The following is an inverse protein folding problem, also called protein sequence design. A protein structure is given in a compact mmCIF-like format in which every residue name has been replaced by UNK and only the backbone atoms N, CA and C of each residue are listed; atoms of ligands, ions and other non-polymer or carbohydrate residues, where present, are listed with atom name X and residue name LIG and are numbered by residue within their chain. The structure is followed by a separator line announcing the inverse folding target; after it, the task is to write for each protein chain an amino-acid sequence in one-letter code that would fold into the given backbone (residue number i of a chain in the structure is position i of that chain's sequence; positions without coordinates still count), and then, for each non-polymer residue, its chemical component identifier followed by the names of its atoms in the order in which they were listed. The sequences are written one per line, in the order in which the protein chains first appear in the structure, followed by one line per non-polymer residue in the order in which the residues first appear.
data_IF_691851615819
#
_entry.id   IF_691851615819
#
_cell.length_a   1.000
_cell.length_b   1.000
_cell.length_c   1.000
_cell.angle_alpha   90.00
_cell.angle_beta   90.00
_cell.angle_gamma   90.00
#
_symmetry.space_group_name_H-M   'P 1'
#
loop_
_entity.id
_entity.type
_entity.pdbx_description
1 polymer ?
#
# COMPACT_ATOMS: atom_id res chain seq x y z
N UNK A 1 -16.02 1.01 30.56
CA UNK A 1 -16.00 2.20 30.66
C UNK A 1 -16.96 3.02 30.00
N UNK A 2 -18.01 3.92 30.17
CA UNK A 2 -18.79 4.54 29.27
C UNK A 2 -18.81 5.08 28.48
N UNK A 3 -19.52 5.77 27.79
CA UNK A 3 -19.89 5.93 26.06
C UNK A 3 -18.81 7.74 26.31
N UNK A 4 -19.67 7.88 27.02
CA UNK A 4 -18.78 9.73 27.25
C UNK A 4 -17.23 9.13 27.78
N UNK A 5 -17.06 8.86 28.95
CA UNK A 5 -15.64 9.12 29.51
C UNK A 5 -14.55 8.25 28.53
N UNK A 6 -15.22 7.28 27.60
CA UNK A 6 -14.60 6.97 26.40
C UNK A 6 -13.98 7.89 25.18
N UNK A 7 -15.28 8.75 24.59
CA UNK A 7 -15.14 9.81 23.66
C UNK A 7 -14.18 10.83 24.20
N UNK A 8 -14.02 11.39 25.28
CA UNK A 8 -13.61 12.50 26.14
C UNK A 8 -12.23 12.00 25.97
N UNK A 9 -11.50 10.88 26.64
CA UNK A 9 -10.42 10.59 27.02
C UNK A 9 -9.71 10.57 25.74
N UNK A 10 -10.28 9.31 24.54
CA UNK A 10 -9.83 9.40 23.03
C UNK A 10 -9.47 10.68 22.48
N UNK A 11 -10.85 12.26 22.75
CA UNK A 11 -10.69 13.30 21.91
C UNK A 11 -9.15 13.64 22.53
N UNK A 12 -9.35 13.58 24.21
CA UNK A 12 -8.00 14.67 24.40
C UNK A 12 -6.34 13.52 24.02
N UNK A 13 -6.31 12.05 23.91
CA UNK A 13 -5.24 11.51 23.99
C UNK A 13 -4.84 12.01 22.20
N UNK A 14 -5.51 12.28 20.90
CA UNK A 14 -5.77 12.66 19.86
C UNK A 14 -5.24 13.91 20.00
N UNK A 15 -5.92 14.92 20.40
CA UNK A 15 -5.64 16.53 20.46
C UNK A 15 -4.15 16.43 21.27
N UNK A 16 -3.78 15.93 22.48
CA UNK A 16 -2.54 15.63 22.90
C UNK A 16 -1.39 15.26 21.84
N UNK A 17 -1.47 14.09 21.40
CA UNK A 17 -0.42 13.86 20.29
C UNK A 17 -0.54 13.59 19.22
N UNK A 18 -1.40 14.94 18.58
CA UNK A 18 -1.23 15.56 17.34
C UNK A 18 -0.79 16.96 17.81
N UNK A 19 -0.70 17.68 18.76
CA UNK A 19 -0.14 19.08 19.21
C UNK A 19 1.32 18.49 19.88
N UNK A 20 1.53 17.14 20.05
CA UNK A 20 3.19 16.79 20.34
C UNK A 20 3.89 16.89 19.12
N UNK A 21 3.30 15.85 18.09
CA UNK A 21 3.31 15.80 16.31
C UNK A 21 3.80 16.89 16.09
N UNK A 22 2.88 17.83 15.92
CA UNK A 22 2.92 19.20 15.24
C UNK A 22 3.98 19.73 15.66
N UNK A 23 4.46 19.77 17.64
CA UNK A 23 5.86 20.37 17.90
C UNK A 23 7.11 19.92 17.43
N UNK A 24 7.32 18.46 17.09
CA UNK A 24 8.05 17.64 17.10
C UNK A 24 8.65 18.25 15.50
N UNK A 25 7.42 17.94 14.50
CA UNK A 25 7.61 18.30 13.15
C UNK A 25 7.95 20.30 12.80
N UNK A 26 7.31 21.12 13.43
CA UNK A 26 7.97 22.32 13.77
C UNK A 26 9.57 22.72 13.99
N UNK A 27 10.10 21.61 15.10
CA UNK A 27 11.14 21.76 15.53
C UNK A 27 12.63 21.55 14.73
N UNK A 28 12.00 19.86 14.07
CA UNK A 28 13.04 19.48 13.34
C UNK A 28 12.94 19.61 11.84
N UNK A 29 11.73 20.65 11.37
CA UNK A 29 12.07 20.57 9.99
C UNK A 29 11.28 22.13 9.62
N UNK A 30 13.17 23.17 9.51
CA UNK A 30 12.71 24.27 9.54
C UNK A 30 11.56 24.67 7.75
N UNK A 31 10.47 25.23 8.03
CA UNK A 31 9.91 25.44 6.86
C UNK A 31 8.62 24.51 6.58
N UNK A 32 8.61 23.65 7.44
CA UNK A 32 7.59 22.86 7.79
C UNK A 32 6.40 23.85 8.46
N UNK A 33 5.16 24.23 7.55
CA UNK A 33 4.20 25.31 8.05
C UNK A 33 3.75 24.78 9.08
N UNK A 34 3.12 25.95 9.99
CA UNK A 34 2.57 25.71 10.95
C UNK A 34 1.67 24.73 11.44
N UNK A 35 1.14 23.82 10.27
CA UNK A 35 -0.15 22.19 9.66
C UNK A 35 0.98 21.14 9.61
N UNK A 36 0.99 20.34 9.93
CA UNK A 36 1.90 19.28 9.26
C UNK A 36 1.07 18.93 9.08
N UNK A 37 1.35 18.07 7.67
CA UNK A 37 -0.06 17.53 7.09
C UNK A 37 -0.65 16.44 7.56
N UNK A 38 -2.43 16.26 7.47
CA UNK A 38 -2.95 15.67 8.24
C UNK A 38 -3.15 14.44 8.16
N UNK A 39 -2.04 13.92 6.93
CA UNK A 39 -1.98 12.18 6.55
C UNK A 39 -0.85 11.86 7.29
N UNK A 40 0.16 12.65 8.69
CA UNK A 40 0.45 12.00 9.71
C UNK A 40 0.29 11.69 10.74
N UNK A 41 -1.36 11.98 10.61
CA UNK A 41 -2.68 11.34 11.63
C UNK A 41 -2.94 9.73 11.24
N UNK A 42 -3.07 9.93 9.87
CA UNK A 42 -3.73 9.46 9.63
C UNK A 42 -2.88 7.35 8.76
N UNK A 43 -1.79 8.17 8.58
CA UNK A 43 -0.48 6.92 8.34
C UNK A 43 0.77 7.64 8.85
N UNK A 44 1.49 7.13 9.78
CA UNK A 44 2.26 7.51 10.83
C UNK A 44 3.55 7.44 9.68
N UNK A 45 3.54 5.98 9.15
CA UNK A 45 4.56 5.58 8.19
C UNK A 45 5.13 6.22 6.94
N UNK A 46 4.37 7.28 6.63
CA UNK A 46 5.07 8.49 5.95
C UNK A 46 6.18 8.84 5.93
N UNK A 47 6.16 8.95 7.97
CA UNK A 47 7.41 9.86 8.55
C UNK A 47 9.19 9.03 8.17
N UNK A 48 8.50 7.19 7.93
CA UNK A 48 9.73 6.64 7.70
C UNK A 48 10.51 6.91 6.57
N UNK A 49 9.91 7.54 5.99
CA UNK A 49 10.78 8.28 4.64
C UNK A 49 11.90 9.15 4.88
N UNK A 50 11.49 9.80 6.29
CA UNK A 50 12.57 11.32 6.68
C UNK A 50 13.55 10.14 7.78
N UNK A 51 15.06 10.69 7.68
CA UNK A 51 16.19 10.64 8.13
C UNK A 51 16.02 11.31 9.27
N UNK A 52 16.33 10.70 10.27
CA UNK A 52 16.75 11.95 11.84
C UNK A 52 16.04 11.69 13.17
N UNK A 53 16.01 12.52 13.59
CA UNK A 53 15.58 12.88 15.30
C UNK A 53 13.94 12.75 15.34
N UNK A 54 13.38 13.47 14.14
CA UNK A 54 12.12 13.70 14.15
C UNK A 54 11.01 12.60 13.69
N UNK A 55 11.77 11.70 12.75
CA UNK A 55 11.18 9.86 12.48
C UNK A 55 11.00 9.56 13.77
N UNK A 56 12.03 9.49 14.46
CA UNK A 56 12.11 8.86 15.98
C UNK A 56 10.71 9.13 16.73
N UNK A 57 11.29 10.58 16.93
CA UNK A 57 9.89 10.98 18.15
C UNK A 57 8.71 10.76 17.51
N UNK A 58 8.34 11.22 16.15
CA UNK A 58 6.94 10.95 15.27
C UNK A 58 6.62 9.33 15.62
N UNK A 59 7.67 8.39 15.65
CA UNK A 59 7.24 7.31 15.86
C UNK A 59 6.98 6.50 17.30
N UNK A 60 7.60 7.73 18.53
CA UNK A 60 7.40 7.14 19.38
C UNK A 60 6.15 8.22 19.85
N UNK A 61 5.68 8.88 19.59
CA UNK A 61 4.41 9.56 19.69
C UNK A 61 3.24 8.83 19.36
N UNK A 62 3.50 7.84 18.38
CA UNK A 62 2.08 7.41 17.35
C UNK A 62 2.36 5.44 18.54
N UNK A 63 3.36 5.35 18.69
CA UNK A 63 3.30 4.37 20.03
C UNK A 63 2.76 4.38 20.83
N UNK A 64 2.88 5.88 21.72
CA UNK A 64 2.20 6.07 22.89
C UNK A 64 0.74 6.17 22.60
N UNK A 65 0.19 7.32 21.63
CA UNK A 65 -0.97 7.14 21.12
C UNK A 65 -1.68 5.73 21.31
N UNK A 66 -1.04 5.25 20.36
CA UNK A 66 -1.97 3.84 19.93
C UNK A 66 -1.73 2.73 20.86
N UNK A 67 -0.75 2.53 22.02
CA UNK A 67 -0.64 1.91 23.68
C UNK A 67 -2.27 2.23 24.42
N UNK A 68 -2.01 4.03 24.88
CA UNK A 68 -3.31 4.66 25.32
C UNK A 68 -4.61 4.38 24.74
N UNK A 69 -4.84 4.22 23.27
CA UNK A 69 -5.73 3.88 22.16
C UNK A 69 -6.10 2.02 23.03
N UNK A 70 -5.29 1.63 22.99
CA UNK A 70 -5.75 0.26 23.42
C UNK A 70 -6.34 -0.05 24.63
N UNK A 71 -5.79 0.59 25.71
CA UNK A 71 -5.81 0.46 27.09
C UNK A 71 -7.40 1.04 27.81
N UNK A 72 -7.68 2.37 26.60
CA UNK A 72 -9.13 2.79 26.44
C UNK A 72 -10.10 2.33 26.48
N UNK A 73 -9.90 1.34 24.94
CA UNK A 73 -10.82 0.76 23.98
C UNK A 73 -10.73 -0.62 24.51
N UNK A 74 -10.30 -1.31 25.13
CA UNK A 74 -9.87 -2.31 25.95
C UNK A 74 -11.16 -2.70 27.17
N UNK A 75 -11.30 -1.51 28.44
CA UNK A 75 -12.01 -0.55 28.71
C UNK A 75 -13.46 -0.99 28.37
N UNK A 76 -13.65 -0.16 27.05
CA UNK A 76 -14.87 0.14 26.78
C UNK A 76 -15.09 -1.14 25.92
N UNK A 77 -14.65 -1.88 25.21
CA UNK A 77 -14.42 -3.16 24.55
C UNK A 77 -15.38 -4.18 25.63
N UNK A 78 -14.77 -4.61 26.37
CA UNK A 78 -15.64 -4.98 27.70
C UNK A 78 -16.66 -4.88 28.02
N UNK A 79 -16.85 -3.31 28.27
CA UNK A 79 -18.05 -2.65 29.03
C UNK A 79 -19.38 -2.61 27.82
N UNK A 80 -18.76 -2.68 26.51
CA UNK A 80 -19.78 -3.15 25.17
C UNK A 80 -20.12 -4.50 25.45
N UNK A 81 -19.35 -5.60 26.03
CA UNK A 81 -19.44 -6.84 26.24
C UNK A 81 -18.75 -7.57 24.83
N UNK A 82 -17.37 -6.98 24.05
CA UNK A 82 -16.98 -7.48 22.91
C UNK A 82 -15.91 -7.51 23.47
N UNK A 83 -15.44 -8.89 22.43
CA UNK A 83 -13.97 -9.52 23.04
C UNK A 83 -13.05 -8.62 23.40
N UNK A 84 -12.51 -8.50 24.45
CA UNK A 84 -11.22 -7.50 24.52
C UNK A 84 -10.46 -7.33 23.80
N UNK A 85 -10.06 -8.19 23.29
CA UNK A 85 -8.79 -8.74 22.00
C UNK A 85 -9.28 -7.25 21.06
N UNK A 86 -9.84 -6.95 20.57
CA UNK A 86 -10.69 -5.76 19.38
C UNK A 86 -9.97 -4.62 19.69
N UNK A 87 -9.22 -3.81 21.14
CA UNK A 87 -8.76 -2.94 21.28
C UNK A 87 -7.58 -2.92 20.86
N UNK A 88 -6.64 -3.99 20.56
CA UNK A 88 -5.75 -4.27 19.51
C UNK A 88 -5.65 -3.64 18.34
N UNK A 89 -6.97 -3.66 17.57
CA UNK A 89 -6.98 -3.00 16.33
C UNK A 89 -6.65 -1.32 16.41
N UNK A 90 -6.64 -1.36 17.50
CA UNK A 90 -6.15 0.29 17.54
C UNK A 90 -4.74 0.45 17.30
N UNK A 91 -4.24 -0.45 16.75
CA UNK A 91 -2.77 -0.55 16.67
C UNK A 91 -2.33 -0.72 15.56
N UNK A 92 -3.39 -0.52 14.62
CA UNK A 92 -3.37 -0.62 12.78
C UNK A 92 -4.36 0.92 12.68
N UNK A 93 -3.43 2.09 12.12
CA UNK A 93 -3.07 2.73 11.31
C UNK A 93 -4.82 2.82 10.62
N UNK A 94 -5.76 3.91 10.19
CA UNK A 94 -7.21 3.79 9.57
C UNK A 94 -7.90 2.81 10.41
N UNK A 95 -7.52 1.89 10.36
CA UNK A 95 -8.96 1.04 11.18
C UNK A 95 -9.25 1.22 12.64
N UNK A 96 -8.26 1.43 13.00
CA UNK A 96 -8.36 2.52 14.42
C UNK A 96 -9.54 3.65 14.12
N UNK A 97 -9.90 4.44 13.60
CA UNK A 97 -11.08 4.90 12.65
C UNK A 97 -12.31 4.90 12.94
N UNK A 98 -12.68 3.40 12.43
CA UNK A 98 -13.37 2.58 12.29
C UNK A 98 -14.23 1.88 13.54
N UNK A 99 -12.95 1.39 14.26
CA UNK A 99 -12.60 0.50 15.64
C UNK A 99 -13.27 1.82 16.75
N UNK A 100 -12.97 2.80 16.26
CA UNK A 100 -13.14 4.42 17.43
C UNK A 100 -14.66 4.37 17.43
N UNK A 101 -14.96 4.96 15.93
CA UNK A 101 -16.53 5.02 15.91
C UNK A 101 -17.34 4.14 15.89
N UNK A 102 -17.07 2.69 16.01
CA UNK A 102 -18.10 1.27 16.66
C UNK A 102 -17.92 1.74 18.14
N UNK A 103 -16.96 1.65 18.65
CA UNK A 103 -16.58 2.13 20.13
C UNK A 103 -17.80 3.24 21.15
N UNK A 104 -17.18 3.86 20.22
CA UNK A 104 -18.12 5.32 20.71
C UNK A 104 -19.97 5.21 20.45
N UNK A 105 -20.48 4.75 19.73
CA UNK A 105 -21.41 4.34 19.29
C UNK A 105 -22.21 3.58 20.50
N UNK A 106 -21.39 1.97 19.87
CA UNK A 106 -22.47 0.99 20.44
C UNK A 106 -22.67 1.31 22.11
N UNK A 107 -23.82 0.22 22.11
CA UNK A 107 -24.27 1.07 23.72
C UNK A 107 -23.32 -0.03 24.83
N UNK A 108 -23.27 0.21 25.58
CA UNK A 108 -23.00 -0.30 26.97
C UNK A 108 -23.67 -1.90 27.18
N UNK A 109 -23.66 -2.77 27.46
CA UNK A 109 -23.54 -4.41 27.45
C UNK A 109 -25.12 -4.14 28.88
N UNK A 110 -26.18 -4.04 28.37
CA UNK A 110 -27.63 -3.90 29.15
C UNK A 110 -27.75 -5.59 29.25
N UNK A 111 -27.92 -5.86 30.53
CA UNK A 111 -28.92 -7.14 30.64
C UNK A 111 -30.00 -7.20 29.82
N UNK A 112 -30.16 -7.43 28.64
CA UNK A 112 -31.54 -7.22 27.96
C UNK A 112 -31.85 -8.57 28.08
N UNK A 113 -33.40 -8.40 28.62
CA UNK A 113 -34.36 -9.76 28.45
C UNK A 113 -34.35 -10.10 27.16
N UNK A 114 -34.22 -11.65 26.84
CA UNK A 114 -34.53 -11.81 25.27
C UNK A 114 -35.95 -11.42 24.37
N UNK A 115 -36.52 -10.52 25.10
CA UNK A 115 -38.04 -10.17 24.33
C UNK A 115 -37.86 -9.22 23.69
N UNK A 116 -36.78 -7.75 23.89
CA UNK A 116 -36.94 -6.73 23.99
C UNK A 116 -35.85 -6.48 22.65
N UNK A 117 -35.26 -7.45 21.83
CA UNK A 117 -34.28 -7.31 20.44
C UNK A 117 -35.65 -6.62 19.50
N UNK A 118 -35.11 -5.53 18.93
CA UNK A 118 -35.61 -4.38 18.22
C UNK A 118 -35.67 -5.41 16.66
N UNK A 119 -36.29 -6.21 16.12
CA UNK A 119 -36.27 -6.60 15.13
C UNK A 119 -35.91 -5.49 13.81
N UNK A 120 -35.45 -6.32 12.80
CA UNK A 120 -34.99 -4.75 12.11
C UNK A 120 -36.08 -5.13 11.10
N UNK A 121 -36.68 -4.80 10.89
CA UNK A 121 -38.05 -5.39 10.00
C UNK A 121 -37.67 -5.33 8.31
N UNK A 122 -36.70 -4.08 8.00
CA UNK A 122 -36.48 -4.56 6.89
C UNK A 122 -35.46 -4.95 6.72
N UNK A 123 -34.12 -5.61 7.24
CA UNK A 123 -33.34 -6.84 7.01
C UNK A 123 -33.43 -7.91 6.95
N UNK A 124 -34.64 -8.12 7.57
CA UNK A 124 -35.32 -9.16 7.68
C UNK A 124 -36.51 -9.59 6.40
N UNK A 125 -36.96 -8.35 5.46
CA UNK A 125 -37.21 -8.38 4.25
C UNK A 125 -36.13 -8.73 2.76
N UNK A 126 -35.21 -8.29 3.05
CA UNK A 126 -34.48 -8.81 1.98
C UNK A 126 -33.25 -9.32 2.19
N UNK A 127 -33.24 -10.22 3.45
CA UNK A 127 -32.14 -11.40 3.67
C UNK A 127 -32.83 -12.67 4.08
N UNK A 128 -32.23 -13.71 3.01
CA UNK A 128 -33.16 -14.86 3.11
C UNK A 128 -32.78 -15.43 4.30
N UNK A 129 -33.39 -16.50 4.57
CA UNK A 129 -33.57 -17.25 5.85
C UNK A 129 -32.41 -18.11 6.00
N UNK A 130 -32.57 -18.81 4.96
CA UNK A 130 -31.86 -20.04 4.34
C UNK A 130 -30.30 -19.76 4.42
N UNK A 131 -29.41 -20.83 4.91
CA UNK A 131 -28.00 -20.51 5.15
C UNK A 131 -27.36 -20.27 3.72
N UNK A 132 -27.21 -20.49 3.06
CA UNK A 132 -26.90 -20.51 1.67
C UNK A 132 -27.79 -19.16 0.99
N UNK A 133 -29.00 -18.92 1.30
CA UNK A 133 -29.44 -17.62 0.53
C UNK A 133 -29.14 -16.09 1.49
N UNK A 134 -29.10 -16.46 2.76
CA UNK A 134 -28.33 -15.46 3.41
C UNK A 134 -26.73 -15.11 3.27
N UNK A 135 -26.07 -16.27 2.53
CA UNK A 135 -24.43 -15.86 2.40
C UNK A 135 -24.41 -15.50 1.36
N UNK A 136 -25.08 -16.05 0.10
CA UNK A 136 -25.15 -14.97 -0.97
C UNK A 136 -25.31 -13.36 -1.14
N UNK A 137 -26.58 -13.64 -0.51
CA UNK A 137 -27.13 -12.12 -0.47
C UNK A 137 -26.06 -11.27 0.51
N UNK A 138 -25.44 -11.61 1.71
CA UNK A 138 -24.44 -10.87 2.20
C UNK A 138 -23.15 -10.34 1.31
N UNK A 139 -22.99 -11.56 0.35
CA UNK A 139 -21.43 -11.38 -0.51
C UNK A 139 -22.14 -10.40 -1.02
N UNK A 140 -23.48 -10.45 -1.90
CA UNK A 140 -24.04 -9.87 -3.56
C UNK A 140 -23.93 -8.15 -2.79
N UNK A 141 -24.51 -8.16 -1.39
CA UNK A 141 -25.09 -7.00 -1.36
C UNK A 141 -23.54 -5.70 -0.62
N UNK A 142 -22.58 -6.59 -0.50
CA UNK A 142 -21.32 -6.38 0.38
C UNK A 142 -20.48 -5.90 -0.99
N UNK A 143 -20.33 -6.76 -1.79
CA UNK A 143 -20.00 -6.53 -3.24
C UNK A 143 -20.69 -5.17 -4.19
N UNK A 144 -22.20 -4.88 -3.92
CA UNK A 144 -22.47 -4.11 -4.78
C UNK A 144 -22.27 -2.89 -3.72
N UNK A 145 -22.00 -2.60 -2.64
CA UNK A 145 -21.72 -1.41 -2.05
C UNK A 145 -20.42 -0.94 -1.90
N UNK A 146 -18.92 -1.83 -2.28
CA UNK A 146 -17.64 -1.96 -2.68
C UNK A 146 -17.37 -1.52 -4.13
N UNK A 147 -18.24 -2.68 -4.98
CA UNK A 147 -17.20 -1.98 -6.36
C UNK A 147 -17.50 -0.88 -7.08
N UNK A 148 -18.70 -0.34 -7.02
CA UNK A 148 -18.97 1.25 -7.08
C UNK A 148 -18.36 2.31 -6.55
N UNK A 149 -18.18 2.46 -5.30
CA UNK A 149 -17.19 2.75 -4.48
C UNK A 149 -15.63 2.99 -5.31
N UNK A 150 -15.36 1.45 -5.36
CA UNK A 150 -14.30 1.65 -5.59
C UNK A 150 -13.97 1.97 -7.34
N UNK A 151 -14.74 1.89 -8.46
CA UNK A 151 -14.87 2.20 -9.31
C UNK A 151 -14.99 4.05 -9.95
N UNK A 152 -15.63 4.11 -8.46
CA UNK A 152 -15.70 5.87 -8.26
C UNK A 152 -14.38 6.32 -8.22
N UNK A 153 -13.78 5.86 -6.79
CA UNK A 153 -11.95 6.16 -6.56
C UNK A 153 -11.19 6.09 -7.45
N UNK A 154 -10.74 4.81 -8.26
CA UNK A 154 -9.75 4.57 -9.47
C UNK A 154 -10.37 5.49 -10.89
N UNK A 155 -11.84 5.38 -11.18
CA UNK A 155 -12.04 5.98 -12.46
C UNK A 155 -12.31 7.15 -12.44
N UNK A 156 -12.73 8.12 -11.88
CA UNK A 156 -13.49 9.75 -11.41
C UNK A 156 -12.35 10.31 -10.09
N UNK A 157 -11.80 9.60 -8.95
CA UNK A 157 -10.95 10.64 -8.32
C UNK A 157 -9.64 10.33 -9.09
N UNK A 158 -9.32 9.52 -9.26
CA UNK A 158 -7.93 8.90 -9.55
C UNK A 158 -7.11 8.76 -8.45
N UNK A 159 -7.55 8.44 -7.66
CA UNK A 159 -6.95 8.29 -6.35
C UNK A 159 -6.67 6.76 -5.69
N UNK A 160 -5.76 6.52 -5.45
CA UNK A 160 -4.77 5.11 -5.20
C UNK A 160 -4.34 4.97 -3.23
N UNK A 161 -5.87 5.65 -2.74
CA UNK A 161 -5.23 5.93 -1.42
C UNK A 161 -5.67 5.36 -0.23
N UNK A 162 -5.85 5.35 0.72
CA UNK A 162 -5.85 4.64 2.17
C UNK A 162 -7.57 4.08 1.96
N UNK A 163 -8.48 5.16 1.56
CA UNK A 163 -9.74 4.53 1.27
C UNK A 163 -10.38 3.54 0.17
N UNK A 164 -9.47 3.02 -0.53
CA UNK A 164 -9.11 2.31 -1.53
C UNK A 164 -8.81 0.78 -0.89
N UNK A 165 -7.42 0.82 -0.57
CA UNK A 165 -6.61 -0.47 0.07
C UNK A 165 -6.63 -0.68 1.34
N UNK A 166 -7.39 0.56 2.24
CA UNK A 166 -8.07 0.10 3.77
C UNK A 166 -9.08 0.18 4.28
N UNK A 167 -10.38 1.36 3.73
CA UNK A 167 -11.63 1.49 3.75
C UNK A 167 -12.84 0.34 3.07
N UNK A 168 -12.26 0.39 1.77
CA UNK A 168 -13.23 -0.81 1.20
C UNK A 168 -12.86 -2.19 1.81
N UNK A 169 -11.80 -2.60 1.70
CA UNK A 169 -11.30 -4.41 2.38
C UNK A 169 -12.19 -4.22 3.82
N UNK A 170 -12.51 -3.37 4.43
CA UNK A 170 -12.17 -3.26 6.18
C UNK A 170 -14.28 -3.39 5.49
N UNK A 171 -14.88 -2.50 4.73
CA UNK A 171 -16.07 -2.19 4.92
C UNK A 171 -16.56 -4.10 4.07
N UNK A 172 -16.30 -4.69 2.98
CA UNK A 172 -16.32 -5.28 2.77
C UNK A 172 -16.18 -7.11 3.99
N UNK A 173 -15.03 -7.40 4.52
CA UNK A 173 -15.26 -7.80 5.86
C UNK A 173 -16.57 -7.83 6.69
N UNK A 174 -16.80 -6.49 7.13
CA UNK A 174 -16.95 -5.81 8.46
C UNK A 174 -18.84 -6.25 7.53
N UNK A 175 -19.26 -5.52 6.37
CA UNK A 175 -20.58 -5.49 5.60
C UNK A 175 -21.13 -7.38 5.47
N UNK A 176 -19.96 -8.51 5.37
CA UNK A 176 -20.55 -9.57 4.92
C UNK A 176 -20.60 -10.55 6.48
N UNK A 177 -19.62 -10.30 7.39
CA UNK A 177 -19.96 -10.85 8.33
C UNK A 177 -20.90 -10.15 9.23
N UNK A 178 -21.47 -8.86 9.07
CA UNK A 178 -22.72 -8.41 9.97
C UNK A 178 -23.98 -9.19 9.03
N UNK A 179 -24.13 -9.30 7.95
CA UNK A 179 -25.27 -9.70 7.20
C UNK A 179 -25.68 -10.95 7.17
N UNK A 180 -24.49 -11.84 6.76
CA UNK A 180 -24.11 -13.08 7.37
C UNK A 180 -25.16 -13.76 8.37
N UNK A 181 -24.64 -13.00 9.50
CA UNK A 181 -25.12 -13.22 10.90
C UNK A 181 -26.11 -13.01 11.62
N UNK A 182 -27.17 -11.88 10.81
CA UNK A 182 -28.55 -11.24 11.19
C UNK A 182 -29.54 -12.28 11.53
N UNK A 183 -29.72 -13.28 10.64
CA UNK A 183 -30.86 -14.00 11.24
C UNK A 183 -30.41 -15.41 12.40
N UNK A 184 -29.16 -15.63 12.07
CA UNK A 184 -28.36 -17.03 13.10
C UNK A 184 -27.11 -16.37 13.46
N UNK A 185 -26.85 -16.53 14.85
CA UNK A 185 -25.37 -16.52 15.71
C UNK A 185 -24.52 -17.32 14.87
N UNK A 186 -23.64 -16.65 14.00
CA UNK A 186 -22.50 -17.23 13.31
C UNK A 186 -21.23 -17.69 14.78
N UNK A 187 -20.68 -18.30 14.21
CA UNK A 187 -19.49 -18.72 15.16
C UNK A 187 -18.45 -17.60 14.49
N UNK A 188 -16.88 -17.20 15.03
CA UNK A 188 -15.85 -16.27 14.69
C UNK A 188 -15.27 -16.79 13.36
N UNK A 189 -15.45 -18.10 13.32
CA UNK A 189 -14.41 -18.86 11.55
C UNK A 189 -15.73 -18.85 10.66
N UNK A 190 -17.18 -19.08 10.52
CA UNK A 190 -17.86 -18.56 10.11
C UNK A 190 -17.45 -17.17 9.54
N UNK A 191 -17.98 -15.90 9.97
CA UNK A 191 -17.53 -15.04 9.93
C UNK A 191 -16.65 -14.35 8.97
N UNK A 192 -15.47 -15.10 9.73
CA UNK A 192 -13.97 -14.79 8.56
C UNK A 192 -13.99 -15.52 7.50
N UNK A 193 -14.94 -16.66 7.14
CA UNK A 193 -14.99 -17.87 6.16
C UNK A 193 -15.78 -16.90 4.94
N UNK A 194 -17.33 -15.99 5.65
CA UNK A 194 -17.57 -15.51 4.72
C UNK A 194 -16.76 -14.02 4.07
N UNK A 195 -16.26 -13.24 4.84
CA UNK A 195 -15.61 -12.31 4.38
C UNK A 195 -14.41 -12.41 3.47
N UNK A 196 -13.70 -13.36 3.78
CA UNK A 196 -12.53 -14.23 3.20
C UNK A 196 -13.00 -14.52 1.71
N UNK A 197 -14.52 -15.58 1.88
CA UNK A 197 -14.87 -15.83 0.44
C UNK A 197 -15.19 -14.22 -0.54
N UNK A 198 -16.00 -13.19 0.03
CA UNK A 198 -17.00 -12.40 -0.45
C UNK A 198 -15.11 -11.43 -1.09
N UNK A 199 -14.37 -10.94 -0.46
CA UNK A 199 -13.29 -10.86 -0.78
C UNK A 199 -12.53 -11.38 -2.36
N UNK A 200 -12.28 -12.74 -1.71
CA UNK A 200 -11.94 -13.63 -3.02
C UNK A 200 -13.05 -13.38 -4.37
N UNK A 201 -14.46 -13.12 -3.98
CA UNK A 201 -15.13 -13.31 -5.10
C UNK A 201 -15.36 -11.81 -5.85
N UNK A 202 -15.02 -10.57 -5.06
CA UNK A 202 -14.85 -9.41 -5.55
C UNK A 202 -13.92 -9.11 -6.02
N UNK A 203 -12.50 -9.89 -5.65
CA UNK A 203 -11.10 -9.35 -6.67
C UNK A 203 -11.42 -10.28 -8.13
N UNK A 204 -12.06 -11.72 -8.44
CA UNK A 204 -12.44 -11.77 -9.05
C UNK A 204 -13.56 -11.21 -9.84
N UNK A 205 -14.46 -10.52 -9.59
CA UNK A 205 -15.66 -9.65 -9.90
C UNK A 205 -14.49 -8.34 -10.94
N UNK A 206 -13.38 -7.85 -10.14
CA UNK A 206 -12.61 -6.48 -10.38
C UNK A 206 -11.83 -7.07 -11.73
N UNK A 207 -11.47 -8.75 -11.74
CA UNK A 207 -10.12 -8.93 -12.52
C UNK A 207 -11.61 -9.37 -13.83
N UNK A 208 -12.06 -9.61 -13.59
CA UNK A 208 -13.49 -10.46 -14.82
C UNK A 208 -13.65 -9.41 -15.63
N UNK A 209 -14.19 -7.74 -14.87
CA UNK A 209 -14.93 -6.67 -15.17
C UNK A 209 -13.64 -5.87 -15.90
N UNK A 210 -12.35 -6.39 -16.15
CA UNK A 210 -11.08 -5.72 -16.32
C UNK A 210 -10.69 -4.27 -16.14
N UNK A 211 -11.44 -3.94 -15.07
CA UNK A 211 -10.66 -2.78 -14.18
C UNK A 211 -9.34 -2.77 -13.70
N UNK A 212 -8.88 -3.92 -13.32
CA UNK A 212 -7.18 -4.31 -12.72
C UNK A 212 -6.91 -5.81 -13.63
N UNK A 213 -5.05 -5.92 -13.28
CA UNK A 213 -4.04 -6.81 -14.12
C UNK A 213 -4.28 -7.84 -12.88
N UNK A 214 -4.29 -8.90 -13.20
CA UNK A 214 -3.87 -10.21 -12.36
C UNK A 214 -2.83 -9.82 -11.08
N UNK A 215 -1.29 -9.20 -11.91
CA UNK A 215 -0.67 -9.29 -11.05
C UNK A 215 -0.90 -8.07 -9.84
N UNK A 216 -1.22 -6.87 -10.22
CA UNK A 216 -2.11 -5.81 -9.11
C UNK A 216 -2.88 -6.40 -8.01
N UNK A 217 -3.85 -7.33 -8.19
CA UNK A 217 -4.45 -8.09 -7.33
C UNK A 217 -3.68 -8.97 -6.85
N UNK A 218 -3.03 -9.81 -6.72
CA UNK A 218 -2.02 -10.76 -6.08
C UNK A 218 -1.06 -9.72 -5.16
N UNK A 219 -0.62 -8.47 -5.78
CA UNK A 219 0.06 -7.66 -5.13
C UNK A 219 -0.75 -6.92 -3.96
N UNK A 220 -2.07 -6.41 -3.75
CA UNK A 220 -2.81 -6.07 -3.48
C UNK A 220 -3.85 -6.57 -2.08
N UNK A 221 -3.67 -8.50 -2.53
CA UNK A 221 -4.38 -9.70 -2.04
C UNK A 221 -3.73 -9.48 -0.04
N UNK A 222 -3.15 -9.38 -0.01
CA UNK A 222 -2.65 -9.76 1.47
C UNK A 222 -2.81 -8.67 2.55
N UNK A 223 -2.65 -7.07 1.92
CA UNK A 223 -3.36 -5.83 2.70
C UNK A 223 -4.80 -6.02 2.67
N UNK A 224 -5.51 -6.41 1.46
CA UNK A 224 -7.08 -6.69 1.33
C UNK A 224 -7.65 -7.36 2.86
N UNK A 225 -6.75 -8.89 2.69
CA UNK A 225 -7.24 -10.04 3.70
C UNK A 225 -7.18 -9.89 4.85
N UNK A 226 -5.79 -8.95 5.48
CA UNK A 226 -5.56 -8.71 6.34
C UNK A 226 -6.18 -7.71 6.87
N UNK A 227 -6.81 -6.89 5.91
CA UNK A 227 -7.78 -5.45 6.70
C UNK A 227 -9.27 -5.99 6.40
N UNK A 228 -9.88 -7.21 5.08
CA UNK A 228 -11.04 -7.46 5.59
C UNK A 228 -11.38 -8.46 6.87
N UNK A 229 -10.01 -9.21 7.08
CA UNK A 229 -9.64 -9.54 8.79
C UNK A 229 -10.58 -9.03 9.99
N UNK A 230 -9.58 -7.81 9.79
CA UNK A 230 -9.94 -6.90 10.70
C UNK A 230 -11.96 -6.11 10.75
N UNK A 231 -12.06 -5.93 9.66
CA UNK A 231 -13.15 -5.59 9.02
C UNK A 231 -14.09 -6.51 9.61
N UNK A 232 -13.93 -7.68 9.18
CA UNK A 232 -15.39 -9.23 10.00
C UNK A 232 -15.18 -8.91 11.42
N UNK A 233 -14.03 -9.03 12.06
CA UNK A 233 -14.26 -9.25 13.62
C UNK A 233 -14.79 -8.20 13.93
N UNK A 234 -14.89 -7.06 13.77
CA UNK A 234 -16.10 -6.35 13.87
C UNK A 234 -17.34 -6.42 13.61
N UNK A 235 -17.72 -6.41 12.35
CA UNK A 235 -18.69 -6.85 11.89
C UNK A 235 -19.46 -8.04 12.66
N UNK A 236 -19.14 -9.17 12.88
CA UNK A 236 -19.02 -10.03 13.72
C UNK A 236 -19.66 -9.71 15.05
N UNK A 237 -18.43 -8.77 15.89
CA UNK A 237 -18.96 -8.52 17.13
C UNK A 237 -20.21 -7.26 16.95
N UNK A 238 -20.61 -6.80 16.29
CA UNK A 238 -21.83 -6.01 16.07
C UNK A 238 -23.28 -6.79 15.40
N UNK A 239 -22.91 -7.61 14.99
CA UNK A 239 -23.81 -8.80 14.99
C UNK A 239 -24.73 -8.98 15.68
N UNK A 240 -23.64 -9.87 17.18
CA UNK A 240 -24.31 -10.00 18.32
C UNK A 240 -24.66 -9.33 19.64
N UNK A 241 -25.30 -7.65 18.39
CA UNK A 241 -25.35 -6.49 19.52
C UNK A 241 -26.70 -6.18 19.03
N UNK A 242 -27.50 -5.96 19.68
CA UNK A 242 -28.76 -5.83 19.88
C UNK A 242 -29.23 -4.77 21.37
N UNK A 243 -30.00 -3.52 21.50
CA UNK A 243 -30.22 -2.93 19.90
C UNK A 243 -28.88 -2.10 20.06
N UNK A 244 -28.37 -1.80 18.66
CA UNK A 244 -27.15 -0.63 18.13
C UNK A 244 -25.89 -0.83 17.25
N UNK A 245 -26.44 -2.39 16.41
CA UNK A 245 -25.40 -2.92 15.43
C UNK A 245 -25.82 -2.46 14.35
N UNK A 246 -26.82 -2.10 14.06
CA UNK A 246 -26.75 -1.29 12.68
C UNK A 246 -26.83 -0.06 12.34
N UNK A 247 -27.13 0.91 13.43
CA UNK A 247 -26.86 2.22 13.27
C UNK A 247 -25.52 2.44 13.15
N UNK A 248 -24.74 1.63 14.06
CA UNK A 248 -22.84 1.73 14.32
C UNK A 248 -22.73 0.92 12.64
N UNK A 249 -23.23 0.26 11.80
CA UNK A 249 -22.83 -0.38 10.65
C UNK A 249 -22.84 0.80 9.31
N UNK A 250 -24.35 0.99 9.30
CA UNK A 250 -24.31 2.60 8.94
C UNK A 250 -23.50 3.66 9.16
N UNK A 251 -22.96 3.88 10.49
CA UNK A 251 -22.07 5.21 10.53
C UNK A 251 -20.76 4.80 10.00
N UNK A 252 -20.25 3.47 9.99
CA UNK A 252 -19.17 2.63 9.67
C UNK A 252 -18.86 2.83 7.94
N UNK A 253 -19.94 2.72 7.19
CA UNK A 253 -20.37 3.01 5.72
C UNK A 253 -19.88 4.25 5.08
N UNK A 254 -20.54 5.06 5.68
CA UNK A 254 -20.19 6.47 5.88
C UNK A 254 -18.95 7.03 5.80
N UNK A 255 -17.87 6.08 6.90
CA UNK A 255 -16.57 6.36 7.01
C UNK A 255 -15.69 6.39 5.75
N UNK A 256 -15.93 5.22 4.96
CA UNK A 256 -15.05 5.20 3.69
C UNK A 256 -15.53 6.59 2.53
N UNK A 257 -16.54 6.82 1.88
CA UNK A 257 -16.56 8.15 1.03
C UNK A 257 -16.68 8.92 2.20
N UNK A 258 -16.39 9.17 3.29
CA UNK A 258 -15.96 10.58 4.12
C UNK A 258 -14.14 10.08 3.71
N UNK A 259 -13.78 9.51 3.59
CA UNK A 259 -12.47 9.46 3.87
C UNK A 259 -11.92 9.19 2.59
N UNK A 260 -12.61 8.83 1.22
CA UNK A 260 -12.15 9.22 0.15
C UNK A 260 -12.80 11.16 -0.72
N UNK A 261 -13.83 11.47 0.73
CA UNK A 261 -13.34 13.36 0.09
C UNK A 261 -12.41 13.64 0.76
N UNK A 262 -11.48 13.44 1.85
CA UNK A 262 -10.54 13.60 2.78
C UNK A 262 -9.35 13.27 1.34
N UNK A 263 -9.42 12.43 1.14
CA UNK A 263 -8.16 12.24 0.26
C UNK A 263 -7.99 12.95 -1.06
N UNK A 264 -8.91 13.38 -1.79
CA UNK A 264 -9.20 13.96 -2.86
C UNK A 264 -9.00 15.95 -2.30
N UNK A 265 -9.49 16.14 -1.56
CA UNK A 265 -9.38 17.83 -1.04
C UNK A 265 -7.92 18.00 -0.02
N UNK A 266 -7.48 16.89 0.43
CA UNK A 266 -5.70 16.95 0.95
C UNK A 266 -4.96 15.85 0.01
N UNK A 267 -4.83 16.21 -1.13
CA UNK A 267 -3.87 15.52 -1.83
C UNK A 267 -2.31 15.07 -1.25
N UNK A 268 -2.18 13.81 -0.90
CA UNK A 268 -1.32 13.21 0.13
C UNK A 268 0.27 13.50 -1.15
N UNK A 269 1.21 14.27 -0.80
CA UNK A 269 2.57 14.24 -1.85
C UNK A 269 3.63 12.76 -1.93
N UNK A 270 3.47 12.13 -3.07
CA UNK A 270 4.26 10.93 -2.85
C UNK A 270 5.68 11.08 -2.77
N UNK A 271 6.46 10.67 -1.77
CA UNK A 271 7.49 10.74 -1.05
C UNK A 271 8.66 10.06 -2.38
N UNK A 272 10.03 10.73 -1.74
CA UNK A 272 11.09 9.98 -3.03
C UNK A 272 11.65 9.21 -2.09
N UNK A 273 12.10 7.60 -2.67
CA UNK A 273 12.73 6.10 -2.29
C UNK A 273 13.86 6.19 -3.18
N UNK A 274 14.82 6.07 -2.22
CA UNK A 274 16.09 5.62 -2.83
C UNK A 274 15.92 4.04 -3.26
N UNK A 275 16.57 3.23 -4.04
CA UNK A 275 16.23 1.50 -3.62
C UNK A 275 18.55 1.66 -4.85
N UNK A 276 19.12 0.82 -3.91
CA UNK A 276 20.27 0.81 -3.87
C UNK A 276 20.68 -1.07 -4.09
N UNK A 277 21.43 -1.24 -5.36
CA UNK A 277 21.77 -2.43 -5.70
C UNK A 277 23.57 -2.47 -5.81
N UNK A 278 24.57 -3.67 -5.20
CA UNK A 278 25.56 -3.39 -5.54
C UNK A 278 25.92 -4.71 -6.07
N UNK A 279 27.24 -5.19 -6.47
CA UNK A 279 27.59 -5.86 -6.87
C UNK A 279 29.01 -6.18 -7.21
N UNK A 280 29.85 -7.24 -6.90
CA UNK A 280 31.22 -7.15 -6.87
C UNK A 280 31.49 -7.29 -8.35
N UNK A 281 32.54 -6.84 -9.05
CA UNK A 281 32.73 -7.86 -10.44
C UNK A 281 34.47 -7.57 -10.49
N UNK A 282 35.08 -8.54 -11.21
CA UNK A 282 36.52 -9.29 -10.69
C UNK A 282 37.11 -8.39 -12.02
N UNK A 283 37.03 -7.04 -12.06
CA UNK A 283 37.44 -6.29 -13.27
C UNK A 283 38.02 -5.23 -12.89
N UNK A 284 38.85 -4.12 -13.56
CA UNK A 284 39.33 -3.20 -13.02
C UNK A 284 38.20 -1.91 -13.72
N UNK A 285 38.19 -0.80 -12.93
CA UNK A 285 37.04 0.13 -13.04
C UNK A 285 36.87 0.63 -14.08
N UNK A 286 37.79 0.82 -14.67
CA UNK A 286 38.02 1.16 -16.13
C UNK A 286 37.22 0.45 -17.31
N UNK A 287 37.19 -1.18 -17.04
CA UNK A 287 36.72 -1.46 -17.67
C UNK A 287 35.52 -1.68 -17.77
N UNK A 288 34.59 -1.34 -16.45
CA UNK A 288 33.33 -1.70 -15.82
C UNK A 288 32.71 -0.68 -16.55
N UNK A 289 33.19 0.82 -16.31
CA UNK A 289 32.71 1.95 -17.06
C UNK A 289 32.56 1.75 -18.38
N UNK A 290 33.25 1.30 -18.96
CA UNK A 290 33.15 1.02 -20.39
C UNK A 290 32.06 0.43 -21.01
N UNK A 291 31.60 -0.55 -20.06
CA UNK A 291 30.29 -1.50 -20.32
C UNK A 291 29.04 -1.00 -19.89
N UNK A 292 29.81 -0.05 -18.89
CA UNK A 292 28.61 0.37 -17.90
C UNK A 292 27.89 1.42 -18.90
N UNK A 293 28.16 2.59 -19.18
CA UNK A 293 27.79 3.59 -20.13
C UNK A 293 27.28 3.22 -20.93
N UNK A 294 27.52 2.34 -22.08
CA UNK A 294 26.52 1.90 -23.03
C UNK A 294 26.40 0.62 -23.17
N UNK A 295 25.54 -0.27 -22.22
CA UNK A 295 25.92 -1.87 -22.12
C UNK A 295 25.16 -2.25 -23.42
N UNK A 296 25.96 -3.94 -23.96
CA UNK A 296 24.97 -4.22 -24.94
C UNK A 296 23.70 -5.04 -24.83
N UNK A 297 22.46 -5.55 -25.48
CA UNK A 297 21.97 -6.36 -25.65
C UNK A 297 21.73 -7.61 -25.12
N UNK A 298 20.78 -7.36 -23.71
CA UNK A 298 20.80 -8.39 -22.84
C UNK A 298 20.01 -9.70 -23.60
N UNK A 299 19.89 -10.98 -23.30
CA UNK A 299 19.18 -12.19 -23.47
C UNK A 299 17.35 -11.76 -22.78
N UNK A 300 16.41 -12.36 -23.24
CA UNK A 300 15.41 -11.94 -22.92
C UNK A 300 15.03 -12.58 -21.56
N UNK A 301 14.31 -12.12 -20.24
CA UNK A 301 14.11 -13.00 -18.63
C UNK A 301 13.67 -14.36 -18.59
N UNK A 302 14.22 -14.92 -18.14
CA UNK A 302 13.53 -16.38 -17.75
C UNK A 302 12.29 -15.94 -16.77
N UNK A 303 12.59 -15.01 -15.89
CA UNK A 303 12.28 -14.88 -14.28
C UNK A 303 10.75 -14.81 -14.73
N UNK A 304 9.54 -14.91 -13.86
CA UNK A 304 7.82 -15.36 -13.58
C UNK A 304 7.78 -13.67 -13.54
N UNK A 305 8.18 -12.59 -13.25
CA UNK A 305 8.10 -11.45 -13.06
C UNK A 305 8.01 -10.40 -13.92
N UNK A 306 9.04 -11.18 -14.93
CA UNK A 306 9.29 -10.42 -16.43
C UNK A 306 8.15 -10.84 -17.17
N UNK A 307 7.91 -12.32 -17.17
CA UNK A 307 7.02 -12.77 -18.03
C UNK A 307 5.66 -12.46 -17.23
N UNK A 308 4.99 -12.12 -16.88
CA UNK A 308 3.93 -11.75 -15.75
C UNK A 308 3.72 -9.96 -15.87
N UNK A 309 4.86 -9.55 -16.91
CA UNK A 309 4.37 -8.49 -17.58
C UNK A 309 5.13 -7.33 -17.09
N UNK A 310 5.72 -7.46 -16.05
CA UNK A 310 7.05 -6.13 -15.25
C UNK A 310 7.62 -5.75 -16.66
N UNK A 311 7.84 -4.36 -16.95
CA UNK A 311 8.91 -4.36 -18.12
C UNK A 311 10.87 -4.28 -17.33
N UNK A 312 11.09 -4.47 -18.79
CA UNK A 312 13.17 -4.72 -18.20
C UNK A 312 13.99 -4.09 -19.20
N UNK A 313 14.92 -4.14 -18.97
CA UNK A 313 15.99 -3.25 -19.78
C UNK A 313 16.20 -4.56 -20.80
N UNK A 314 16.84 -3.77 -21.98
CA UNK A 314 17.15 -4.81 -22.94
C UNK A 314 18.43 -4.31 -23.51
N UNK A 315 18.38 -2.53 -23.99
CA UNK A 315 20.42 -2.46 -24.51
C UNK A 315 19.97 -0.66 -24.21
N UNK A 316 21.56 -0.35 -23.94
CA UNK A 316 21.75 0.95 -23.70
C UNK A 316 22.38 1.70 -24.81
N UNK A 317 22.01 3.13 -25.41
CA UNK A 317 23.41 3.79 -26.22
C UNK A 317 22.86 4.55 -25.41
N UNK A 318 24.26 5.41 -25.79
CA UNK A 318 24.41 7.01 -25.54
C UNK A 318 24.56 8.12 -26.65
N UNK A 319 24.25 8.74 -26.73
CA UNK A 319 24.53 10.13 -27.62
C UNK A 319 25.30 11.10 -26.73
N UNK A 320 26.79 11.39 -27.26
CA UNK A 320 27.29 12.07 -26.41
C UNK A 320 28.55 11.93 -25.32
N UNK A 321 29.24 12.82 -24.68
CA UNK A 321 29.99 12.46 -23.99
C UNK A 321 29.79 13.62 -22.91
N UNK A 322 29.91 13.40 -21.62
CA UNK A 322 30.23 13.75 -20.44
C UNK A 322 28.79 14.49 -20.09
N UNK A 323 28.67 15.51 -19.17
CA UNK A 323 27.58 16.79 -18.79
C UNK A 323 26.79 16.70 -19.97
N UNK A 324 25.69 16.63 -19.90
CA UNK A 324 24.55 17.01 -21.02
C UNK A 324 24.31 15.56 -22.15
N UNK A 325 25.37 14.76 -21.94
CA UNK A 325 25.38 13.87 -23.24
C UNK A 325 23.63 13.22 -22.56
N UNK A 326 23.23 12.41 -23.78
CA UNK A 326 22.01 11.85 -23.13
C UNK A 326 21.88 10.02 -23.79
N UNK A 327 21.67 9.21 -22.49
CA UNK A 327 21.56 7.91 -22.60
C UNK A 327 20.10 7.64 -23.08
N UNK A 328 19.70 6.77 -23.59
CA UNK A 328 18.78 6.03 -24.06
C UNK A 328 18.91 4.78 -23.53
N UNK A 329 18.10 4.35 -22.67
CA UNK A 329 18.32 2.91 -22.56
C UNK A 329 16.42 2.36 -22.91
N UNK A 330 16.64 1.24 -23.47
CA UNK A 330 15.84 0.69 -24.51
C UNK A 330 15.03 -0.54 -23.30
N UNK A 331 13.76 -0.42 -23.05
CA UNK A 331 13.13 -1.52 -22.28
C UNK A 331 12.31 -2.23 -23.46
N UNK A 332 11.81 -3.34 -23.06
CA UNK A 332 10.57 -4.25 -23.63
C UNK A 332 9.55 -3.07 -23.72
N UNK A 333 9.15 -2.08 -22.97
CA UNK A 333 8.10 -1.54 -23.27
C UNK A 333 8.31 0.19 -23.73
N UNK A 334 9.38 0.66 -23.98
CA UNK A 334 9.38 1.47 -24.79
C UNK A 334 10.93 2.04 -24.51
N UNK A 335 11.48 3.03 -24.67
CA UNK A 335 12.66 3.51 -24.12
C UNK A 335 12.56 4.81 -23.34
N UNK A 336 13.66 4.84 -22.55
CA UNK A 336 13.58 5.60 -21.32
C UNK A 336 15.01 6.41 -21.48
N UNK A 337 14.74 7.76 -21.72
CA UNK A 337 15.64 9.19 -21.98
C UNK A 337 16.16 9.70 -20.89
N UNK A 338 17.48 9.68 -20.86
CA UNK A 338 17.98 9.37 -19.72
C UNK A 338 19.25 10.52 -19.63
N UNK A 339 19.11 11.79 -19.64
CA UNK A 339 20.51 13.42 -19.56
C UNK A 339 20.87 12.88 -18.63
N UNK A 340 22.11 12.99 -18.99
CA UNK A 340 23.79 12.93 -18.03
C UNK A 340 23.48 14.21 -16.68
N UNK A 341 23.72 14.13 -15.66
CA UNK A 341 23.92 15.13 -14.95
C UNK A 341 25.24 15.05 -14.35
N UNK A 342 25.54 14.29 -14.10
CA UNK A 342 26.99 14.21 -13.63
C UNK A 342 27.83 13.26 -14.74
N UNK A 343 29.08 13.27 -14.81
CA UNK A 343 29.87 12.44 -15.29
C UNK A 343 31.50 12.41 -14.66
N UNK A 344 31.54 11.71 -14.22
CA UNK A 344 33.24 11.65 -13.40
C UNK A 344 33.56 10.20 -13.54
N UNK A 345 34.49 10.03 -14.65
CA UNK A 345 35.13 8.79 -15.00
C UNK A 345 36.15 8.35 -14.74
N UNK A 346 36.45 7.75 -14.08
CA UNK A 346 35.57 6.14 -13.71
C UNK A 346 34.60 6.02 -13.08
N UNK A 347 34.52 6.67 -12.01
CA UNK A 347 33.55 7.09 -10.94
C UNK A 347 32.30 6.85 -10.17
N UNK A 348 31.92 7.96 -11.13
CA UNK A 348 30.36 8.33 -10.90
C UNK A 348 29.26 8.81 -11.95
N UNK A 349 28.48 8.27 -12.44
CA UNK A 349 27.18 8.49 -13.87
C UNK A 349 26.32 8.57 -12.86
N UNK A 350 25.76 10.10 -13.06
CA UNK A 350 24.60 10.38 -12.79
C UNK A 350 23.26 10.54 -14.08
N UNK A 351 22.32 10.81 -13.89
CA UNK A 351 21.09 11.00 -14.64
C UNK A 351 19.88 11.52 -13.73
N UNK A 352 19.12 12.43 -14.50
CA UNK A 352 17.60 12.39 -14.65
C UNK A 352 16.81 11.35 -15.51
N UNK A 353 15.69 11.14 -15.12
CA UNK A 353 14.92 10.16 -15.89
C UNK A 353 13.94 11.50 -16.70
N UNK A 354 14.08 11.88 -17.98
CA UNK A 354 12.71 12.48 -18.73
C UNK A 354 11.88 12.17 -19.27
N UNK A 355 12.26 11.29 -19.42
CA UNK A 355 10.88 10.14 -20.28
C UNK A 355 11.25 8.50 -19.54
N UNK A 356 9.84 7.91 -19.50
CA UNK A 356 9.77 6.79 -19.28
C UNK A 356 8.47 5.89 -19.98
N UNK A 357 8.62 4.70 -20.30
CA UNK A 357 7.97 4.01 -20.66
C UNK A 357 6.65 3.48 -19.80
N UNK A 358 5.72 2.84 -19.87
CA UNK A 358 4.67 1.92 -18.76
C UNK A 358 5.66 0.68 -17.86
N UNK A 359 5.57 0.72 -16.54
CA UNK A 359 6.42 0.01 -15.97
C UNK A 359 5.73 -1.43 -16.28
N UNK A 360 4.75 -1.64 -16.73
CA UNK A 360 4.00 -2.93 -16.72
C UNK A 360 2.65 -2.80 -17.91
N UNK A 361 2.82 -4.28 -18.88
CA UNK A 361 1.89 -4.65 -19.30
C UNK A 361 1.07 -5.74 -18.33
N UNK A 362 -0.04 -5.27 -18.04
CA UNK A 362 -0.91 -6.41 -17.00
C UNK A 362 -1.01 -7.15 -18.38
N UNK A 363 -1.51 -8.75 -17.13
CA UNK A 363 -1.59 -9.67 -17.79
C UNK A 363 -3.27 -9.91 -17.55
N UNK A 364 -3.69 -10.23 -18.49
CA UNK A 364 -5.43 -10.60 -18.83
C UNK A 364 -6.12 -10.96 -20.12
N UNK A 365 -7.18 -11.60 -19.87
CA UNK A 365 -7.53 -12.68 -20.76
C UNK A 365 -8.20 -11.17 -22.43
N UNK A 366 -8.35 -10.44 -21.58
CA UNK A 366 -9.13 -9.05 -22.47
C UNK A 366 -7.54 -8.79 -23.56
N UNK A 367 -8.11 -8.08 -24.74
CA UNK A 367 -7.02 -7.42 -25.34
C UNK A 367 -6.56 -6.27 -24.70
N UNK A 368 -6.94 -5.84 -24.37
CA UNK A 368 -6.48 -4.62 -23.29
C UNK A 368 -7.49 -4.43 -21.83
N UNK A 369 -6.73 -3.92 -21.22
CA UNK A 369 -6.87 -3.45 -19.80
C UNK A 369 -6.96 -2.46 -19.42
N UNK A 370 -7.92 -1.64 -18.65
CA UNK A 370 -7.28 -0.91 -18.38
C UNK A 370 -7.72 -0.19 -16.57
N UNK A 371 -6.36 -0.64 -16.28
CA UNK A 371 -6.02 -0.22 -15.44
C UNK A 371 -4.92 0.77 -14.82
N UNK A 372 -6.01 2.17 -14.75
CA UNK A 372 -4.80 3.82 -14.23
C UNK A 372 -3.93 3.73 -13.46
N UNK A 373 -3.56 2.92 -12.80
CA UNK A 373 -2.51 2.72 -11.83
C UNK A 373 -1.22 2.84 -12.68
N UNK A 374 -0.80 1.62 -13.94
CA UNK A 374 0.15 1.62 -14.79
C UNK A 374 0.60 3.02 -15.24
N UNK A 375 0.06 4.34 -15.49
CA UNK A 375 0.32 5.36 -16.05
C UNK A 375 0.70 6.48 -14.68
N UNK A 376 1.93 6.81 -14.36
CA UNK A 376 1.84 7.82 -14.02
C UNK A 376 1.78 7.84 -12.13
N UNK A 377 1.94 6.41 -11.90
CA UNK A 377 2.01 6.48 -10.56
C UNK A 377 2.90 5.70 -9.95
N UNK A 378 3.79 5.44 -10.60
CA UNK A 378 5.38 4.69 -10.14
C UNK A 378 5.83 5.43 -11.65
N UNK A 379 7.21 6.45 -10.58
CA UNK A 379 7.87 7.15 -11.70
C UNK A 379 9.34 7.22 -11.15
N UNK A 380 9.96 7.20 -11.90
CA UNK A 380 11.39 6.91 -11.85
C UNK A 380 11.95 8.57 -12.08
N UNK A 381 12.77 8.76 -11.13
CA UNK A 381 13.06 10.35 -11.39
C UNK A 381 14.73 10.58 -11.70
N UNK A 382 15.42 9.78 -10.86
CA UNK A 382 16.94 9.85 -11.14
C UNK A 382 17.65 8.22 -11.46
N UNK A 383 18.61 8.08 -11.47
CA UNK A 383 19.29 6.87 -11.91
C UNK A 383 21.13 7.83 -11.57
N UNK A 384 22.11 6.52 -10.74
CA UNK A 384 23.25 6.42 -10.18
C UNK A 384 23.93 5.29 -10.39
N UNK A 385 25.23 5.38 -11.30
CA UNK A 385 25.92 4.33 -10.33
C UNK A 385 27.06 4.78 -10.02
N UNK A 386 27.88 4.05 -9.20
CA UNK A 386 28.76 4.56 -8.58
C UNK A 386 29.89 3.15 -8.21
N UNK A 387 31.14 3.31 -9.05
CA UNK A 387 31.95 2.72 -8.97
C UNK A 387 33.55 3.05 -7.65
N UNK A 388 33.95 1.67 -6.89
CA UNK A 388 34.86 2.17 -5.78
C UNK A 388 35.92 0.74 -6.38
N UNK A 389 36.85 0.91 -5.85
CA UNK A 389 37.76 -0.23 -6.32
C UNK A 389 38.07 -0.85 -5.05
N UNK A 390 38.10 -2.37 -4.58
CA UNK A 390 38.81 -2.84 -3.69
C UNK A 390 39.81 -3.52 -3.68
N UNK A 391 40.20 -3.62 -2.00
CA UNK A 391 41.44 -3.99 -2.05
C UNK A 391 42.23 -5.22 -2.86
N UNK A 392 41.76 -5.60 -3.24
CA UNK A 392 42.29 -7.37 -4.73
C UNK A 392 42.44 -6.55 -5.83
N UNK A 393 42.30 -5.03 -6.13
CA UNK A 393 41.65 -4.48 -7.26
C UNK A 393 40.04 -4.87 -8.28
N UNK A 394 39.56 -5.33 -8.12
CA UNK A 394 37.90 -5.66 -8.18
C UNK A 394 37.42 -4.35 -7.67
N UNK A 395 36.34 -4.15 -8.34
CA UNK A 395 35.54 -3.48 -8.66
C UNK A 395 34.08 -3.32 -8.20
N UNK A 396 33.70 -2.43 -6.65
CA UNK A 396 32.50 -2.71 -6.22
C UNK A 396 31.62 -1.45 -7.19
N UNK A 397 30.56 -2.58 -8.16
CA UNK A 397 29.71 -1.76 -8.71
C UNK A 397 27.99 -1.48 -8.39
N UNK A 398 28.00 0.06 -7.71
CA UNK A 398 26.58 0.33 -6.88
C UNK A 398 25.74 1.42 -7.90
N UNK A 399 24.47 0.47 -7.81
CA UNK A 399 23.37 1.11 -8.81
C UNK A 399 22.34 1.62 -7.90
N UNK A 400 22.11 2.99 -8.12
CA UNK A 400 20.75 3.56 -7.17
C UNK A 400 19.76 4.32 -8.06
N UNK A 401 18.27 3.56 -8.11
CA UNK A 401 17.28 4.55 -8.41
C UNK A 401 16.67 4.99 -7.21
N UNK A 402 16.27 6.29 -7.50
CA UNK A 402 15.11 6.99 -7.12
C UNK A 402 13.85 7.21 -7.91
N UNK A 403 13.12 6.48 -6.87
CA UNK A 403 11.59 6.60 -7.48
C UNK A 403 10.66 7.11 -6.51
N UNK A 404 9.23 7.70 -7.47
CA UNK A 404 8.05 8.12 -6.63
C UNK A 404 6.93 7.27 -6.91
N UNK A 405 6.23 6.80 -5.67
CA UNK A 405 5.15 6.08 -6.24
C UNK A 405 4.09 6.58 -5.39
N UNK A 406 2.79 6.93 -5.53
CA UNK A 406 1.61 7.28 -5.39
C UNK A 406 0.39 6.68 -5.25
N UNK A 407 0.91 5.45 -4.36
CA UNK A 407 -0.44 4.31 -3.86
C UNK A 407 -0.09 4.31 -2.58
N UNK A 408 -1.04 4.62 -1.71
CA UNK A 408 -1.37 3.98 -0.33
C UNK A 408 -1.42 2.86 0.54
N UNK A 409 -1.09 2.70 1.10
CA UNK A 409 0.05 3.16 1.78
C UNK A 409 1.72 3.15 1.46
N UNK A 410 2.50 3.88 1.11
CA UNK A 410 3.42 4.15 0.98
C UNK A 410 4.36 2.68 1.03
N UNK A 411 4.74 2.83 2.55
CA UNK A 411 5.55 1.47 3.24
C UNK A 411 4.83 -0.12 2.21
N UNK A 412 3.68 -0.17 2.41
CA UNK A 412 3.35 -1.34 1.97
C UNK A 412 3.46 -1.65 0.25
N UNK A 413 3.85 -0.98 -0.24
CA UNK A 413 3.63 -0.76 -1.60
C UNK A 413 5.42 -0.51 -2.13
N UNK A 414 6.04 0.37 -1.55
CA UNK A 414 7.42 0.13 -1.34
C UNK A 414 8.11 -1.21 -1.06
N UNK A 415 7.82 -2.26 -0.21
CA UNK A 415 7.92 -3.84 -0.38
C UNK A 415 8.04 -4.47 -2.06
N UNK A 416 7.24 -3.85 -2.48
CA UNK A 416 6.84 -4.33 -4.06
C UNK A 416 7.82 -3.52 -5.14
N UNK A 417 8.00 -2.61 -4.80
CA UNK A 417 8.83 -1.31 -5.83
C UNK A 417 10.04 -1.54 -5.67
N UNK A 418 10.95 -1.94 -4.97
CA UNK A 418 11.72 -2.14 -4.09
C UNK A 418 12.51 -3.61 -4.42
N UNK A 419 11.49 -4.31 -4.12
CA UNK A 419 11.88 -6.03 -5.07
C UNK A 419 11.77 -6.12 -6.49
N UNK A 420 11.43 -5.41 -7.07
CA UNK A 420 11.23 -5.01 -8.62
C UNK A 420 12.30 -4.44 -8.93
N UNK A 421 12.77 -3.48 -8.35
CA UNK A 421 14.05 -2.62 -8.79
C UNK A 421 14.96 -3.28 -8.74
N UNK A 422 15.41 -3.83 -7.70
CA UNK A 422 16.18 -5.22 -7.24
C UNK A 422 16.49 -5.74 -8.09
N UNK A 423 15.21 -6.83 -8.84
CA UNK A 423 15.66 -7.17 -9.76
C UNK A 423 15.93 -6.62 -10.96
N UNK A 424 15.50 -5.23 -11.53
CA UNK A 424 15.90 -4.69 -13.22
C UNK A 424 17.13 -4.65 -12.50
N UNK A 425 17.86 -3.50 -11.30
CA UNK A 425 19.04 -3.77 -10.72
C UNK A 425 20.10 -4.96 -11.42
N UNK A 426 19.43 -5.91 -10.27
CA UNK A 426 20.37 -7.16 -10.46
C UNK A 426 20.94 -7.86 -12.17
N UNK A 427 19.21 -7.82 -12.55
CA UNK A 427 19.62 -8.58 -14.37
C UNK A 427 20.78 -7.17 -14.88
N UNK A 428 20.68 -5.58 -14.90
CA UNK A 428 22.03 -4.72 -15.71
C UNK A 428 23.26 -5.17 -15.03
N UNK A 429 23.33 -5.06 -13.36
CA UNK A 429 24.80 -5.38 -13.19
C UNK A 429 24.95 -6.66 -13.16
N UNK A 430 24.22 -7.67 -13.68
CA UNK A 430 24.92 -8.99 -13.84
C UNK A 430 25.26 -8.98 -15.07
N UNK A 431 24.50 -8.92 -16.17
CA UNK A 431 25.45 -8.67 -17.42
C UNK A 431 26.58 -7.77 -17.43
N UNK A 432 26.78 -6.99 -16.59
CA UNK A 432 27.91 -5.99 -17.08
C UNK A 432 28.96 -7.05 -17.09
N UNK A 433 28.77 -7.36 -15.10
CA UNK A 433 29.51 -8.46 -14.97
C UNK A 433 29.84 -9.42 -16.09
N UNK A 434 29.55 -10.38 -16.30
CA UNK A 434 29.40 -11.18 -17.42
C UNK A 434 29.80 -10.73 -18.69
N UNK A 435 29.59 -9.41 -18.95
CA UNK A 435 30.63 -9.42 -20.30
C UNK A 435 31.88 -8.34 -20.05
N UNK A 436 32.01 -7.89 -18.84
CA UNK A 436 33.24 -7.45 -18.60
C UNK A 436 34.48 -8.46 -18.20
N UNK A 437 33.95 -9.73 -16.97
CA UNK A 437 34.91 -10.59 -16.68
C UNK A 437 35.18 -11.51 -17.59
N UNK A 438 34.33 -11.84 -19.04
CA UNK A 438 34.78 -12.33 -20.13
C UNK A 438 36.10 -11.73 -21.13
N UNK A 439 35.81 -10.39 -21.12
CA UNK A 439 36.34 -9.27 -21.92
C UNK A 439 37.51 -9.65 -21.42
N UNK A 440 38.01 -9.43 -20.13
CA UNK A 440 39.34 -9.40 -19.30
C UNK A 440 40.00 -11.11 -19.62
N UNK A 441 38.99 -11.95 -19.41
CA UNK A 441 39.76 -13.09 -19.41
C UNK A 441 40.01 -13.18 -21.00
N UNK A 442 39.87 -12.48 -21.76
CA UNK A 442 40.11 -12.89 -23.74
C UNK A 442 39.34 -13.99 -24.08
N UNK A 443 38.46 -14.39 -23.50
CA UNK A 443 37.07 -14.83 -24.33
C UNK A 443 36.54 -14.01 -25.33
N UNK A 444 36.24 -13.58 -26.25
CA UNK A 444 36.01 -12.53 -27.22
C UNK A 444 34.97 -13.54 -28.23
N UNK A 445 33.66 -12.82 -28.25
CA UNK A 445 32.82 -13.85 -28.68
C UNK A 445 33.17 -13.68 -30.28
N UNK A 446 33.13 -14.86 -31.19
CA UNK A 446 33.47 -15.15 -32.51
C UNK A 446 32.15 -14.83 -33.45
#
# INVERSE_FOLDING_TARGET
MKRLGYILRVAIMLAVSYSILRLVISINTPGAGLFPDAWNFLDPFRLIASDGPAMAWSIGVHIMLSAGLVVVSYRRSRDAGWAPWTAFLMLLPVVRLFVFTALAVVPSAVHTNALDVPTNAWLDRILPASRLGNAVAAILIASALVLPLGFLNVRVLEEYGLALFIGLPFLLGAVSAFLYSHHVARSLLQSLGIAFLTVSLTMLAIFVLAMEGLLCLVMAAPIAYGIAFAGALVGHALSRRAPGGVPTMLLMLLLTPALMAFEVVNPAQAPLFPVVTSLIIDAPRQAVWNELVAFSRMDGPDELLFRAGISYPVEARIEGTGVGACRYCQFNTGPFVEPITTWDEPDLLAFDVLEYPPPMTEFSIYARIDAPHVEGYFQSRRGQFRLETLPDGATLLEGTTWYTHDIWPAWYWRIWSDAILHRIHGRVLKHIKSEVERTVAGDTKS
#
